data_IF_958110812540
#
_entry.id   IF_958110812540
#
_cell.length_a   1.000
_cell.length_b   1.000
_cell.length_c   1.000
_cell.angle_alpha   90.00
_cell.angle_beta   90.00
_cell.angle_gamma   90.00
#
_symmetry.space_group_name_H-M   'P 1'
#
loop_
_entity.id
_entity.type
_entity.pdbx_description
1 polymer ?
#
# COMPACT_ATOMS: atom_id res chain seq x y z
N UNK A 1 3.27 7.55 -23.78
CA UNK A 1 1.93 7.52 -23.18
C UNK A 1 1.31 9.08 -23.26
N UNK A 2 -0.25 8.59 -23.25
CA UNK A 2 -0.81 9.92 -23.55
C UNK A 2 -1.62 10.37 -22.28
N UNK A 3 -1.98 11.70 -21.95
CA UNK A 3 -2.91 12.56 -20.66
C UNK A 3 -3.80 13.30 -20.81
N UNK A 4 -4.06 13.77 -19.87
CA UNK A 4 -5.20 14.67 -20.32
C UNK A 4 -4.75 16.03 -19.53
N UNK A 5 -4.79 17.06 -20.16
CA UNK A 5 -4.88 18.45 -19.44
C UNK A 5 -5.71 18.87 -19.42
N UNK A 6 -5.99 19.91 -18.23
CA UNK A 6 -7.57 20.47 -18.18
C UNK A 6 -7.07 21.57 -17.93
N UNK A 7 -7.78 22.63 -18.62
CA UNK A 7 -7.30 24.08 -18.72
C UNK A 7 -8.14 24.82 -17.29
N UNK A 8 -7.07 26.14 -16.88
CA UNK A 8 -6.99 26.30 -15.36
C UNK A 8 -8.92 26.37 -14.80
N UNK A 9 -9.38 26.79 -15.89
CA UNK A 9 -11.03 27.30 -15.63
C UNK A 9 -12.11 26.40 -15.81
N UNK A 10 -10.87 24.53 -15.84
CA UNK A 10 -11.66 23.48 -15.98
C UNK A 10 -12.54 23.42 -17.19
N UNK A 11 -12.57 24.31 -18.45
CA UNK A 11 -13.95 24.58 -19.48
C UNK A 11 -13.57 23.31 -20.83
N UNK A 12 -11.73 23.14 -20.95
CA UNK A 12 -11.41 22.61 -22.40
C UNK A 12 -10.43 21.35 -21.34
N UNK A 13 -10.30 20.27 -22.38
CA UNK A 13 -9.72 19.05 -21.85
C UNK A 13 -9.20 18.87 -23.37
N UNK A 14 -7.93 18.48 -23.18
CA UNK A 14 -7.20 18.04 -23.93
C UNK A 14 -6.19 16.71 -24.24
N UNK A 15 -6.21 15.89 -24.72
CA UNK A 15 -5.14 15.37 -24.82
C UNK A 15 -3.88 15.13 -25.20
N UNK A 16 -2.83 15.08 -24.68
CA UNK A 16 -1.48 15.17 -25.38
C UNK A 16 -0.73 13.99 -24.46
N UNK A 17 0.79 13.82 -25.29
CA UNK A 17 2.12 13.08 -24.58
C UNK A 17 2.10 13.42 -23.46
N UNK A 18 2.68 12.49 -22.50
CA UNK A 18 3.27 12.74 -21.20
C UNK A 18 4.88 13.47 -21.16
N UNK A 19 5.30 13.16 -21.92
CA UNK A 19 6.55 14.07 -22.81
C UNK A 19 6.37 14.92 -22.70
N UNK A 20 5.58 15.91 -23.90
CA UNK A 20 5.37 16.91 -24.19
C UNK A 20 5.08 17.96 -23.05
N UNK A 21 3.60 17.25 -21.62
CA UNK A 21 3.39 17.93 -21.00
C UNK A 21 4.35 18.31 -19.64
N UNK A 22 5.12 17.19 -19.27
CA UNK A 22 5.98 17.12 -18.56
C UNK A 22 7.62 18.55 -19.54
N UNK A 23 7.85 18.40 -20.29
CA UNK A 23 8.57 19.39 -21.10
C UNK A 23 7.86 20.90 -20.81
N UNK A 24 6.64 21.16 -21.06
CA UNK A 24 5.99 22.54 -20.81
C UNK A 24 6.12 22.64 -19.31
N UNK A 25 6.30 21.86 -18.30
CA UNK A 25 6.28 22.37 -16.76
C UNK A 25 7.72 22.47 -16.74
N UNK A 26 8.91 22.45 -17.51
CA UNK A 26 9.97 23.37 -17.29
C UNK A 26 10.16 24.29 -17.84
N UNK A 27 9.47 24.75 -18.89
CA UNK A 27 9.45 26.06 -19.33
C UNK A 27 9.22 27.39 -18.57
N UNK A 28 9.62 28.64 -18.82
CA UNK A 28 9.56 30.00 -17.80
C UNK A 28 8.35 30.04 -18.52
N UNK A 29 7.60 30.36 -19.35
CA UNK A 29 6.05 30.34 -19.83
C UNK A 29 5.06 29.82 -18.93
N UNK A 30 5.25 28.37 -18.38
CA UNK A 30 4.34 28.13 -17.09
C UNK A 30 4.88 28.01 -16.18
N UNK A 31 6.18 29.53 -15.64
CA UNK A 31 6.54 29.52 -14.24
C UNK A 31 6.33 30.96 -13.82
N UNK A 32 5.60 31.69 -15.04
CA UNK A 32 4.69 33.16 -14.94
C UNK A 32 3.55 32.85 -13.49
N UNK A 33 2.07 31.88 -13.86
CA UNK A 33 1.37 31.88 -12.54
C UNK A 33 2.04 31.08 -11.45
N UNK A 34 2.66 29.98 -11.92
CA UNK A 34 3.62 29.70 -10.10
C UNK A 34 3.95 30.30 -9.48
N UNK A 35 5.35 31.39 -10.35
CA UNK A 35 5.87 32.09 -9.01
C UNK A 35 4.87 32.88 -8.46
N UNK A 36 4.00 33.60 -9.26
CA UNK A 36 3.16 34.57 -9.08
C UNK A 36 2.47 33.86 -7.06
N UNK A 37 1.91 32.48 -7.76
CA UNK A 37 1.53 31.50 -6.21
C UNK A 37 2.15 31.57 -5.04
N UNK A 38 3.53 31.18 -5.74
CA UNK A 38 4.76 31.11 -5.21
C UNK A 38 4.98 31.99 -3.73
N UNK A 39 4.85 33.05 -4.43
CA UNK A 39 5.29 34.56 -3.70
C UNK A 39 4.01 35.11 -3.06
N UNK A 40 3.04 35.23 -3.24
CA UNK A 40 1.56 35.17 -2.41
C UNK A 40 1.25 34.49 -1.52
N UNK A 41 1.70 33.17 -1.84
CA UNK A 41 1.46 32.50 -0.69
C UNK A 41 1.99 32.13 1.00
N UNK A 42 3.16 33.01 1.40
CA UNK A 42 3.56 33.40 2.39
C UNK A 42 2.43 34.74 2.85
N UNK A 43 1.57 35.53 2.33
CA UNK A 43 0.89 36.37 2.31
C UNK A 43 -0.48 36.22 3.09
N UNK A 44 -1.01 35.03 2.84
CA UNK A 44 -2.77 34.46 3.07
C UNK A 44 -2.61 33.41 3.76
N UNK A 45 -2.13 33.02 4.49
CA UNK A 45 -2.24 32.00 5.25
C UNK A 45 -3.58 31.72 6.00
N UNK A 46 -4.37 33.15 6.01
CA UNK A 46 -5.93 33.08 6.79
C UNK A 46 -7.08 33.19 5.84
N UNK A 47 -7.14 33.02 4.65
CA UNK A 47 -8.13 33.48 3.90
C UNK A 47 -8.35 32.29 2.77
N UNK A 48 -9.20 31.28 2.51
CA UNK A 48 -8.94 30.02 2.27
C UNK A 48 -8.81 29.79 0.40
N UNK A 49 -8.57 31.17 -0.20
CA UNK A 49 -8.47 31.17 -1.74
C UNK A 49 -6.64 31.68 -2.05
N UNK A 50 -6.10 30.78 -2.92
CA UNK A 50 -5.28 31.49 -3.07
C UNK A 50 -5.15 31.73 -4.22
N UNK A 51 -4.99 33.01 -4.84
CA UNK A 51 -5.20 34.07 -5.93
C UNK A 51 -4.66 33.12 -7.04
N UNK A 52 -4.88 33.19 -7.62
CA UNK A 52 -4.13 32.71 -9.52
C UNK A 52 -4.20 31.38 -9.65
N UNK A 53 -4.57 30.12 -8.49
CA UNK A 53 -4.78 28.96 -9.17
C UNK A 53 -5.85 28.23 -10.09
N UNK A 54 -6.73 29.35 -10.24
CA UNK A 54 -7.88 29.11 -11.34
C UNK A 54 -7.17 28.95 -12.60
N UNK A 55 -5.66 30.02 -12.71
CA UNK A 55 -5.24 30.27 -13.94
C UNK A 55 -4.28 28.62 -14.04
N UNK A 56 -4.07 27.91 -13.61
CA UNK A 56 -2.79 27.39 -13.76
C UNK A 56 -3.64 25.49 -13.84
N UNK A 57 -3.24 24.97 -15.13
CA UNK A 57 -3.92 24.21 -15.66
C UNK A 57 -3.91 22.97 -14.97
N UNK A 58 -5.24 21.74 -14.50
CA UNK A 58 -4.56 20.68 -14.53
C UNK A 58 -4.41 19.76 -15.46
N UNK A 59 -3.20 17.88 -15.14
CA UNK A 59 -3.16 17.20 -15.49
C UNK A 59 -3.60 16.00 -14.92
N UNK A 60 -4.62 14.81 -15.70
CA UNK A 60 -4.39 13.54 -15.09
C UNK A 60 -3.60 13.26 -15.84
N UNK A 61 -2.93 12.45 -14.97
CA UNK A 61 -1.71 10.92 -15.31
C UNK A 61 -2.32 9.88 -15.02
N UNK A 62 -3.32 9.18 -14.29
CA UNK A 62 -4.12 8.25 -14.39
C UNK A 62 -4.98 7.52 -15.02
N UNK A 63 -5.43 8.38 -16.14
CA UNK A 63 -6.48 8.30 -16.38
C UNK A 63 -6.43 8.96 -18.14
N UNK A 64 -6.90 8.81 -19.01
CA UNK A 64 -7.46 10.00 -19.94
C UNK A 64 -9.00 9.34 -19.90
N UNK A 65 -9.28 10.90 -19.83
CA UNK A 65 -10.33 11.47 -19.82
C UNK A 65 -11.33 12.22 -20.96
N UNK A 66 -12.30 11.55 -21.00
CA UNK A 66 -12.99 12.13 -22.23
C UNK A 66 -12.88 13.77 -22.83
N UNK A 67 -13.31 13.74 -23.95
CA UNK A 67 -12.77 15.54 -24.07
C UNK A 67 -14.22 16.48 -24.23
N UNK A 68 -15.26 15.72 -23.99
CA UNK A 68 -16.90 16.62 -24.35
C UNK A 68 -17.22 17.08 -22.58
N UNK A 69 -17.81 17.86 -22.70
CA UNK A 69 -18.04 18.78 -21.26
C UNK A 69 -19.07 17.89 -20.38
N UNK A 70 -18.89 17.82 -19.38
CA UNK A 70 -19.57 16.62 -18.52
C UNK A 70 -19.45 15.97 -17.04
N UNK A 71 -19.48 15.38 -16.28
CA UNK A 71 -18.80 14.51 -15.47
C UNK A 71 -17.60 13.65 -16.40
N UNK A 72 -16.27 14.19 -15.74
CA UNK A 72 -15.27 13.20 -16.36
C UNK A 72 -15.35 11.57 -16.35
N UNK A 73 -15.62 10.95 -17.86
CA UNK A 73 -15.54 9.41 -17.81
C UNK A 73 -14.31 9.03 -17.90
N UNK A 74 -14.03 8.02 -17.51
CA UNK A 74 -12.32 7.38 -18.31
C UNK A 74 -12.58 6.42 -18.89
N UNK A 75 -12.25 7.05 -20.24
CA UNK A 75 -11.69 6.47 -21.82
C UNK A 75 -10.87 5.18 -21.48
N UNK A 76 -9.61 5.15 -20.67
CA UNK A 76 -8.57 4.79 -20.71
C UNK A 76 -7.67 5.12 -19.75
N UNK A 77 -7.48 3.82 -18.54
CA UNK A 77 -6.79 3.31 -17.74
C UNK A 77 -4.87 3.30 -17.56
N UNK A 78 -4.33 4.24 -17.50
CA UNK A 78 -3.03 4.31 -17.62
C UNK A 78 -2.00 3.29 -16.31
N UNK A 79 -2.53 2.88 -15.72
CA UNK A 79 -1.71 2.50 -15.07
C UNK A 79 -0.50 3.29 -14.01
N UNK A 80 -1.02 4.71 -13.60
CA UNK A 80 -0.07 5.19 -13.07
C UNK A 80 -0.80 6.39 -11.72
N UNK A 81 -0.09 5.90 -10.63
CA UNK A 81 -0.44 6.71 -9.65
C UNK A 81 0.74 7.84 -9.48
N UNK A 82 -0.34 8.45 -8.40
CA UNK A 82 0.41 10.06 -8.34
C UNK A 82 0.43 10.25 -6.75
N UNK A 83 1.70 10.32 -6.27
CA UNK A 83 1.88 10.53 -4.61
C UNK A 83 2.31 12.11 -4.57
N UNK A 84 1.60 11.95 -3.54
CA UNK A 84 1.78 13.93 -3.14
C UNK A 84 2.80 13.86 -1.66
N UNK A 85 3.63 14.33 -1.42
CA UNK A 85 4.27 14.45 -0.19
C UNK A 85 3.83 16.29 -0.17
N UNK A 86 3.12 16.66 1.16
CA UNK A 86 3.00 18.12 1.52
C UNK A 86 3.69 18.52 2.63
N UNK A 87 3.34 19.86 2.90
CA UNK A 87 3.89 20.67 4.45
C UNK A 87 5.15 20.53 4.64
N UNK A 88 5.98 20.33 3.65
CA UNK A 88 7.61 20.47 3.46
C UNK A 88 7.92 22.09 3.78
N UNK A 89 9.27 22.31 4.56
CA UNK A 89 9.67 23.46 5.14
C UNK A 89 9.41 25.20 4.02
N UNK A 90 10.14 24.42 2.58
CA UNK A 90 10.38 25.13 1.44
C UNK A 90 10.80 24.47 0.66
N UNK A 91 11.10 25.38 -0.64
CA UNK A 91 11.64 24.88 -2.03
C UNK A 91 12.69 24.04 -1.83
N UNK A 92 13.88 24.04 -0.91
CA UNK A 92 14.89 23.63 -0.78
C UNK A 92 14.64 21.90 -0.07
N UNK A 93 13.90 21.77 0.55
CA UNK A 93 13.68 20.80 0.63
C UNK A 93 12.78 19.86 -0.04
N UNK A 94 11.97 20.20 -0.63
CA UNK A 94 11.12 19.76 -1.86
C UNK A 94 12.30 19.68 -2.83
N UNK A 95 13.29 20.21 -3.56
CA UNK A 95 14.19 19.79 -4.28
C UNK A 95 14.70 18.24 -3.61
N UNK A 96 15.41 18.67 -2.47
CA UNK A 96 16.30 17.20 -1.96
C UNK A 96 15.18 16.14 -2.12
N UNK A 97 14.34 16.15 -1.57
CA UNK A 97 12.80 15.03 -1.64
C UNK A 97 12.71 14.49 -3.34
N UNK A 98 12.73 15.31 -4.27
CA UNK A 98 12.73 15.24 -5.49
C UNK A 98 13.81 14.42 -6.22
N UNK A 99 14.79 14.90 -5.60
CA UNK A 99 15.94 14.48 -5.97
C UNK A 99 16.15 12.84 -5.55
N UNK A 100 15.82 13.08 -4.68
CA UNK A 100 16.09 11.08 -3.78
C UNK A 100 14.82 10.31 -4.43
N UNK A 101 13.98 10.81 -4.61
CA UNK A 101 12.41 10.29 -5.12
C UNK A 101 13.23 9.57 -6.62
N UNK A 102 13.99 10.66 -7.55
CA UNK A 102 14.91 10.20 -9.02
C UNK A 102 15.66 9.09 -8.65
N UNK A 103 15.84 8.64 -7.57
CA UNK A 103 17.17 7.45 -7.55
C UNK A 103 16.59 6.17 -7.27
N UNK A 104 15.24 5.74 -7.22
CA UNK A 104 13.86 4.83 -7.71
C UNK A 104 13.90 4.56 -9.08
N UNK A 105 14.24 3.08 -9.77
CA UNK A 105 13.67 3.09 -10.95
C UNK A 105 12.87 2.87 -11.03
N UNK A 106 11.43 2.88 -10.13
CA UNK A 106 10.32 3.11 -10.12
C UNK A 106 9.75 4.06 -10.83
N UNK A 107 10.34 5.47 -10.51
CA UNK A 107 10.41 6.72 -10.44
C UNK A 107 9.94 6.79 -12.18
N UNK A 108 8.58 7.21 -12.47
CA UNK A 108 8.41 7.99 -14.10
C UNK A 108 8.50 9.44 -13.98
N UNK A 109 8.16 9.82 -13.00
CA UNK A 109 8.42 11.64 -12.64
C UNK A 109 8.48 12.06 -11.48
N UNK A 110 9.23 13.13 -11.08
CA UNK A 110 9.11 13.67 -9.84
C UNK A 110 9.37 15.03 -9.88
N UNK A 111 8.28 15.91 -9.69
CA UNK A 111 8.45 17.07 -9.68
C UNK A 111 7.81 18.24 -8.17
N UNK A 112 8.40 19.44 -8.14
CA UNK A 112 8.38 20.39 -7.42
C UNK A 112 6.69 21.09 -7.67
N UNK A 113 6.09 20.69 -6.41
CA UNK A 113 4.53 20.89 -6.72
C UNK A 113 4.08 23.22 -6.88
N UNK A 114 2.80 23.21 -7.40
CA UNK A 114 3.17 24.68 -6.84
C UNK A 114 3.53 25.56 -6.13
N UNK A 115 3.20 25.39 -5.13
CA UNK A 115 3.13 25.58 -3.76
C UNK A 115 4.79 25.99 -3.36
N UNK A 116 5.74 24.93 -3.98
CA UNK A 116 7.29 25.44 -3.25
C UNK A 116 7.20 24.22 -2.09
N UNK A 117 6.38 23.45 -1.60
CA UNK A 117 6.42 22.96 -0.66
C UNK A 117 5.68 21.94 -0.29
N UNK A 118 5.94 21.32 -1.50
CA UNK A 118 5.22 20.14 -1.87
C UNK A 118 6.35 19.25 -2.97
N UNK A 119 6.13 17.85 -2.98
CA UNK A 119 6.27 17.10 -4.12
C UNK A 119 5.79 15.91 -4.76
N UNK A 120 5.65 15.89 -6.43
CA UNK A 120 5.22 14.74 -7.00
C UNK A 120 5.70 13.78 -7.58
N UNK A 121 5.13 12.92 -6.86
CA UNK A 121 5.98 11.43 -7.61
C UNK A 121 4.84 11.01 -8.46
N UNK A 122 5.42 10.04 -9.71
CA UNK A 122 4.62 9.28 -10.92
C UNK A 122 5.61 8.07 -10.64
N UNK A 123 4.39 6.83 -10.33
CA UNK A 123 4.73 5.61 -10.37
C UNK A 123 3.89 4.90 -11.20
N UNK A 124 4.25 4.51 -12.34
CA UNK A 124 3.80 3.21 -12.73
C UNK A 124 3.46 1.89 -12.43
N UNK A 125 2.50 1.38 -12.63
CA UNK A 125 1.99 -0.03 -12.29
C UNK A 125 1.24 -1.05 -13.30
N UNK A 126 2.44 -2.33 -13.54
CA UNK A 126 1.60 -3.31 -14.36
C UNK A 126 0.20 -4.44 -13.23
N UNK A 127 -0.23 -5.32 -14.36
CA UNK A 127 0.20 -6.76 -13.91
C UNK A 127 1.31 -7.55 -14.47
N UNK A 128 1.44 -8.84 -13.52
CA UNK A 128 2.22 -9.75 -14.23
C UNK A 128 2.66 -10.13 -15.39
N UNK A 129 1.06 -9.84 -16.33
CA UNK A 129 1.38 -9.63 -17.75
C UNK A 129 1.93 -8.77 -18.26
N UNK A 130 1.96 -7.78 -17.61
CA UNK A 130 2.24 -6.43 -18.66
C UNK A 130 1.17 -5.45 -18.52
N UNK A 131 -0.31 -6.26 -18.84
CA UNK A 131 -1.30 -5.31 -18.80
C UNK A 131 -2.05 -4.55 -17.78
N UNK A 132 -2.84 -3.68 -18.40
CA UNK A 132 -3.74 -3.09 -17.32
C UNK A 132 -5.03 -3.25 -17.28
N UNK A 133 -5.97 -3.20 -16.16
CA UNK A 133 -7.32 -3.92 -15.58
C UNK A 133 -8.00 -2.63 -16.39
N UNK A 134 -9.20 -3.45 -17.37
CA UNK A 134 -10.04 -2.36 -18.39
C UNK A 134 -11.50 -2.20 -17.64
N UNK A 135 -11.88 -3.13 -16.91
CA UNK A 135 -13.08 -2.86 -15.96
C UNK A 135 -13.27 -1.76 -14.78
N UNK A 136 -14.12 -0.89 -14.86
CA UNK A 136 -14.00 0.32 -13.56
C UNK A 136 -14.12 -0.32 -12.51
N UNK A 137 -14.99 -1.51 -12.17
CA UNK A 137 -14.75 -1.68 -10.92
C UNK A 137 -12.93 -2.33 -10.57
N UNK A 138 -12.89 -3.03 -11.41
CA UNK A 138 -11.27 -3.95 -11.22
C UNK A 138 -9.92 -2.60 -12.04
N UNK A 139 -10.09 -1.23 -12.22
CA UNK A 139 -9.45 -0.24 -12.75
C UNK A 139 -9.58 0.09 -10.96
N UNK A 140 -10.50 0.52 -10.57
CA UNK A 140 -10.38 1.12 -9.20
C UNK A 140 -10.07 0.31 -7.77
N UNK A 141 -9.96 -0.97 -8.02
CA UNK A 141 -9.25 -1.92 -7.12
C UNK A 141 -7.96 -1.78 -7.26
N UNK A 142 -7.48 -2.14 -8.65
CA UNK A 142 -6.13 -2.58 -8.70
C UNK A 142 -5.33 -0.40 -8.72
N UNK A 143 -5.53 0.09 -8.95
CA UNK A 143 -5.60 2.03 -8.62
C UNK A 143 -5.67 2.21 -6.84
N UNK A 144 -6.39 1.74 -6.21
CA UNK A 144 -6.12 1.66 -4.86
C UNK A 144 -4.89 0.71 -4.28
N UNK A 145 -4.94 -0.35 -4.34
CA UNK A 145 -3.80 -1.50 -4.20
C UNK A 145 -2.29 -0.66 -4.76
N UNK A 146 -2.46 -0.60 -5.80
CA UNK A 146 -1.07 0.66 -6.51
C UNK A 146 -0.63 1.70 -5.88
N UNK A 147 -1.58 2.22 -5.57
CA UNK A 147 -1.54 3.60 -4.55
C UNK A 147 -1.21 3.52 -3.22
N UNK A 148 -1.83 2.30 -2.65
CA UNK A 148 -1.06 2.20 -0.99
C UNK A 148 0.12 1.26 -1.35
N UNK A 149 0.80 0.88 -2.43
CA UNK A 149 2.26 -0.39 -2.28
C UNK A 149 2.94 0.99 -2.86
N UNK A 150 3.01 2.09 -3.40
CA UNK A 150 3.32 2.94 -3.66
C UNK A 150 3.78 3.98 -2.74
N UNK A 151 2.77 4.64 -1.82
CA UNK A 151 3.01 5.24 -0.58
C UNK A 151 4.08 4.18 -0.14
N UNK A 152 3.53 3.15 0.67
CA UNK A 152 4.80 2.35 1.39
C UNK A 152 6.03 2.05 0.67
N UNK A 153 6.38 2.36 0.17
CA UNK A 153 7.54 2.11 -0.89
C UNK A 153 8.17 3.67 -0.71
N UNK A 154 7.31 4.73 -1.10
CA UNK A 154 8.18 5.67 -0.85
C UNK A 154 8.73 6.99 0.50
N UNK A 155 7.51 6.25 0.99
CA UNK A 155 8.02 6.75 2.68
C UNK A 155 8.50 5.97 3.25
N UNK A 156 9.31 5.01 2.76
CA UNK A 156 10.09 4.11 3.16
C UNK A 156 11.64 4.50 2.56
N UNK A 157 11.36 5.46 1.43
CA UNK A 157 12.61 5.52 0.51
C UNK A 157 13.10 7.09 1.44
N UNK A 158 11.75 7.99 0.88
CA UNK A 158 12.02 9.30 1.48
C UNK A 158 12.04 9.82 2.80
N UNK A 159 11.96 8.55 3.76
CA UNK A 159 11.63 9.30 5.26
C UNK A 159 10.49 10.45 5.30
N UNK A 160 9.59 10.60 4.34
CA UNK A 160 8.74 11.45 4.48
C UNK A 160 7.46 10.98 4.35
N UNK A 161 6.27 11.36 5.17
CA UNK A 161 4.89 11.34 4.67
C UNK A 161 4.39 11.06 3.68
N UNK A 162 3.34 10.16 3.26
CA UNK A 162 2.78 10.61 1.90
C UNK A 162 1.74 11.31 2.33
N UNK A 163 0.84 12.72 1.38
CA UNK A 163 -0.29 13.21 2.19
C UNK A 163 -1.15 11.92 1.07
N UNK A 164 -1.73 11.19 2.16
CA UNK A 164 -2.70 9.89 1.90
C UNK A 164 -3.83 10.76 1.19
N UNK A 165 -4.34 10.52 0.06
CA UNK A 165 -5.99 10.71 -0.27
C UNK A 165 -6.42 9.60 -0.62
N UNK A 166 -8.27 10.05 -1.19
CA UNK A 166 -9.00 9.07 -1.80
C UNK A 166 -8.29 8.06 -3.08
N UNK A 167 -7.66 7.26 -3.28
CA UNK A 167 -7.42 6.94 -4.41
C UNK A 167 -8.04 6.89 -6.05
N UNK A 168 -8.01 7.50 -6.53
CA UNK A 168 -8.64 8.14 -7.66
C UNK A 168 -7.96 8.08 -9.14
N UNK A 169 -8.08 7.00 -10.25
CA UNK A 169 -7.20 7.46 -11.05
C UNK A 169 -7.47 8.51 -12.16
N UNK A 170 -9.07 8.93 -11.76
CA UNK A 170 -9.00 10.89 -12.43
C UNK A 170 -8.75 11.42 -12.19
N UNK A 171 -7.63 11.65 -10.77
CA UNK A 171 -6.97 12.41 -9.76
C UNK A 171 -6.30 14.03 -11.00
N UNK A 172 -6.70 14.77 -10.70
CA UNK A 172 -5.88 16.18 -11.56
C UNK A 172 -5.02 16.11 -10.22
N UNK A 173 -4.28 16.88 -10.64
CA UNK A 173 -2.67 17.44 -10.42
C UNK A 173 -2.55 18.82 -10.96
N UNK A 174 -2.70 20.05 -9.69
CA UNK A 174 -2.08 20.75 -11.01
C UNK A 174 -0.93 20.80 -11.41
N UNK A 175 -0.65 21.62 -13.01
CA UNK A 175 0.89 21.72 -13.35
C UNK A 175 1.81 22.73 -12.85
N UNK A 176 2.77 22.55 -12.17
CA UNK A 176 3.70 22.92 -11.48
C UNK A 176 4.44 23.78 -12.30
N UNK A 177 5.44 24.40 -11.99
CA UNK A 177 7.13 24.71 -12.94
C UNK A 177 8.05 24.43 -12.18
N UNK A 178 8.99 23.50 -12.78
CA UNK A 178 10.20 22.70 -12.11
C UNK A 178 11.14 22.57 -13.26
N UNK A 179 11.99 23.40 -13.64
CA UNK A 179 12.79 23.68 -14.73
C UNK A 179 13.90 22.04 -14.31
N UNK A 180 14.12 21.58 -13.12
CA UNK A 180 14.92 20.66 -12.84
C UNK A 180 14.05 19.34 -12.81
N UNK A 181 12.37 19.05 -13.12
CA UNK A 181 11.75 18.36 -13.32
C UNK A 181 12.44 16.86 -13.46
N UNK A 182 12.39 15.48 -13.14
CA UNK A 182 12.81 14.31 -13.09
C UNK A 182 11.84 13.83 -14.62
N UNK A 183 12.24 13.14 -15.40
CA UNK A 183 11.24 12.47 -16.38
C UNK A 183 12.38 11.15 -16.54
N UNK A 184 12.06 9.91 -16.58
CA UNK A 184 12.57 8.41 -16.66
C UNK A 184 11.30 7.68 -18.05
N UNK A 185 11.47 8.07 -18.97
CA UNK A 185 10.49 7.35 -19.57
C UNK A 185 10.67 5.63 -20.08
N UNK A 186 11.81 5.34 -19.25
CA UNK A 186 12.38 3.76 -19.23
C UNK A 186 12.25 3.05 -17.49
N UNK A 187 11.40 4.12 -16.92
CA UNK A 187 11.14 3.59 -15.20
C UNK A 187 10.52 2.08 -15.83
N UNK A 188 10.75 1.35 -14.74
CA UNK A 188 10.52 -0.39 -14.43
C UNK A 188 9.01 -0.02 -13.69
N UNK A 189 8.09 -0.56 -13.97
CA UNK A 189 6.76 -0.45 -13.60
C UNK A 189 6.84 -1.11 -12.48
N UNK A 190 5.87 -0.91 -11.52
CA UNK A 190 5.66 -2.09 -10.40
C UNK A 190 4.83 -3.03 -10.94
N UNK A 191 5.07 -4.23 -10.36
CA UNK A 191 4.03 -5.29 -10.95
C UNK A 191 3.66 -5.55 -9.65
N UNK A 192 1.76 -5.86 -9.75
CA UNK A 192 0.92 -6.30 -8.97
C UNK A 192 0.70 -7.57 -8.91
N UNK A 193 1.39 -8.05 -8.01
CA UNK A 193 0.35 -9.86 -8.38
C UNK A 193 -0.69 -10.29 -7.80
N UNK A 194 -1.49 -9.54 -7.24
CA UNK A 194 -3.10 -9.61 -7.09
C UNK A 194 -3.49 -8.79 -6.39
N UNK A 195 -4.68 -8.15 -7.59
CA UNK A 195 -4.95 -7.06 -6.93
C UNK A 195 -5.95 -7.43 -5.99
N UNK A 196 -6.15 -6.15 -5.13
CA UNK A 196 -7.11 -5.92 -4.17
C UNK A 196 -8.32 -7.01 -4.28
N UNK A 197 -8.42 -8.52 -4.59
CA UNK A 197 -9.57 -8.86 -4.22
C UNK A 197 -9.74 -8.68 -2.85
N UNK A 198 -11.50 -8.75 -2.13
CA UNK A 198 -12.00 -9.05 -0.70
C UNK A 198 -11.18 -10.52 0.08
N UNK A 199 -10.13 -10.15 0.72
CA UNK A 199 -9.58 -11.32 1.82
C UNK A 199 -10.17 -12.30 1.69
N UNK A 200 -10.00 -13.38 0.90
CA UNK A 200 -10.19 -14.69 0.93
C UNK A 200 -9.42 -15.45 1.92
N UNK A 201 -9.41 -15.90 2.87
CA UNK A 201 -8.90 -16.31 3.64
C UNK A 201 -8.87 -16.62 5.28
N UNK A 202 -8.63 -17.62 5.73
CA UNK A 202 -9.06 -17.90 7.52
C UNK A 202 -7.70 -16.80 8.09
N UNK A 203 -8.55 -15.90 8.60
CA UNK A 203 -7.48 -15.16 9.89
C UNK A 203 -7.43 -15.87 10.83
N UNK A 204 -6.07 -16.03 10.96
CA UNK A 204 -5.30 -16.41 12.70
C UNK A 204 -5.69 -15.20 13.50
N UNK A 205 -6.82 -14.89 13.76
CA UNK A 205 -7.10 -13.78 15.19
C UNK A 205 -5.93 -13.97 16.13
N UNK A 206 -4.96 -14.86 16.45
CA UNK A 206 -4.03 -14.60 17.21
C UNK A 206 -3.05 -13.92 17.01
N UNK A 207 -2.56 -13.31 15.64
CA UNK A 207 -1.12 -12.97 15.09
C UNK A 207 -1.22 -11.23 15.22
N UNK A 208 -2.41 -10.83 16.24
CA UNK A 208 -1.81 -9.32 15.91
C UNK A 208 -0.75 -8.73 17.38
N UNK A 209 0.16 -8.42 17.87
CA UNK A 209 0.95 -7.95 19.12
C UNK A 209 -0.45 -6.93 19.20
N UNK A 210 -0.70 -6.80 20.37
CA UNK A 210 -1.28 -5.54 21.38
C UNK A 210 0.22 -4.45 21.23
N UNK A 211 -0.26 -3.34 20.14
CA UNK A 211 0.59 -2.34 19.90
C UNK A 211 0.06 -1.44 21.24
N UNK A 212 0.55 -0.98 21.94
CA UNK A 212 0.08 0.30 22.52
C UNK A 212 0.37 1.52 21.95
N UNK A 213 -1.06 2.10 22.17
CA UNK A 213 -1.03 3.04 21.03
C UNK A 213 -0.33 4.45 21.45
N UNK A 214 -0.18 4.70 22.37
CA UNK A 214 0.91 5.45 23.19
C UNK A 214 2.36 5.01 22.22
N UNK A 215 2.17 4.08 22.01
CA UNK A 215 3.70 3.64 21.37
C UNK A 215 4.10 3.81 19.89
N UNK A 216 2.92 3.90 19.18
CA UNK A 216 2.52 4.14 17.63
C UNK A 216 2.57 5.72 17.99
N UNK A 217 2.36 6.47 18.82
CA UNK A 217 1.95 8.01 18.51
C UNK A 217 3.22 8.54 19.14
N UNK A 218 4.39 8.17 19.34
CA UNK A 218 5.69 7.84 19.96
C UNK A 218 6.94 7.79 18.85
N UNK A 219 6.65 6.85 17.68
CA UNK A 219 7.13 6.77 16.82
C UNK A 219 7.13 7.91 15.83
N UNK A 220 8.19 7.86 15.12
CA UNK A 220 8.58 9.22 14.30
C UNK A 220 8.21 8.26 12.81
N UNK A 221 7.34 9.30 12.00
CA UNK A 221 6.85 9.11 10.90
C UNK A 221 7.96 8.36 9.66
N UNK A 222 7.90 6.90 9.14
CA UNK A 222 8.18 6.75 8.43
C UNK A 222 7.94 5.00 7.93
N UNK A 223 9.18 4.11 7.11
CA UNK A 223 8.89 2.91 6.84
C UNK A 223 8.18 2.01 7.84
N UNK A 224 8.83 2.07 9.03
CA UNK A 224 8.42 0.83 10.23
C UNK A 224 7.33 1.32 10.54
N UNK A 225 7.42 2.30 11.26
CA UNK A 225 5.25 3.13 11.69
C UNK A 225 4.16 2.89 10.72
N UNK A 226 4.81 3.07 9.32
CA UNK A 226 4.22 2.75 8.12
C UNK A 226 3.38 1.44 8.18
N UNK A 227 4.20 0.44 7.87
CA UNK A 227 4.33 -0.60 7.53
C UNK A 227 3.74 -1.62 8.62
N UNK A 228 3.95 -1.15 9.90
CA UNK A 228 2.91 -1.49 10.97
C UNK A 228 1.46 -1.15 11.25
N UNK A 229 1.36 0.13 11.25
CA UNK A 229 0.09 0.06 11.10
C UNK A 229 -0.86 -0.18 10.06
N UNK A 230 -0.37 0.06 8.92
CA UNK A 230 -0.89 -1.04 7.63
C UNK A 230 -1.25 -2.11 8.13
N UNK A 231 0.06 -3.05 8.40
CA UNK A 231 -0.45 -4.39 9.14
C UNK A 231 -1.72 -5.06 9.97
N UNK A 232 -1.77 -3.89 10.76
CA UNK A 232 -2.44 -4.04 12.29
C UNK A 232 -4.00 -3.68 11.40
N UNK A 233 -4.15 -2.64 10.66
CA UNK A 233 -5.41 -2.05 9.78
C UNK A 233 -5.34 -3.24 8.98
N UNK A 234 -5.09 -3.92 8.05
CA UNK A 234 -5.57 -4.76 7.43
C UNK A 234 -5.99 -5.63 8.05
N UNK A 235 -5.83 -6.35 9.10
CA UNK A 235 -5.95 -7.79 10.31
C UNK A 235 -7.29 -7.11 10.87
N UNK A 236 -7.58 -5.55 11.42
CA UNK A 236 -8.81 -5.71 11.68
C UNK A 236 -9.75 -5.15 10.88
N UNK A 237 -9.25 -5.27 9.41
CA UNK A 237 -10.26 -4.68 8.21
C UNK A 237 -10.76 -6.17 7.55
N UNK A 238 -9.47 -7.19 7.90
CA UNK A 238 -10.00 -8.79 8.16
C UNK A 238 -10.88 -9.52 9.12
N UNK A 239 -10.68 -8.52 10.11
CA UNK A 239 -11.69 -9.34 11.06
C UNK A 239 -13.01 -8.83 10.97
N UNK A 240 -13.28 -7.61 10.56
CA UNK A 240 -14.18 -6.72 10.20
C UNK A 240 -15.23 -7.83 9.74
N UNK A 241 -14.44 -7.98 8.29
CA UNK A 241 -14.84 -8.57 7.08
C UNK A 241 -15.30 -9.55 7.74
N UNK A 242 -14.69 -10.65 8.20
CA UNK A 242 -14.96 -11.75 8.74
C UNK A 242 -16.63 -12.25 10.16
N UNK A 243 -16.89 -10.68 11.02
CA UNK A 243 -17.91 -10.53 11.46
C UNK A 243 -19.20 -9.99 11.17
N UNK A 244 -19.13 -9.44 9.73
CA UNK A 244 -19.76 -8.31 9.54
C UNK A 244 -20.50 -8.80 7.64
N UNK A 245 -19.57 -9.33 7.14
CA UNK A 245 -19.39 -9.46 5.94
C UNK A 245 -18.88 -7.62 5.34
N UNK A 246 -19.10 -8.18 3.83
CA UNK A 246 -18.43 -7.13 3.27
C UNK A 246 -19.59 -5.76 3.22
N UNK A 247 -18.80 -4.70 2.96
CA UNK A 247 -20.32 -3.44 3.32
C UNK A 247 -20.68 -3.33 1.38
N UNK A 248 -19.63 -3.57 0.65
CA UNK A 248 -20.10 -4.03 -0.94
C UNK A 248 -21.47 -5.25 -1.04
N UNK A 249 -21.36 -5.96 -0.17
CA UNK A 249 -22.87 -6.90 -0.42
C UNK A 249 -24.20 -6.34 0.19
N UNK A 250 -25.10 -6.36 -1.22
CA UNK A 250 -26.32 -6.31 -0.67
C UNK A 250 -27.07 -6.26 0.66
N UNK A 251 -27.35 -5.23 0.99
CA UNK A 251 -28.48 -5.38 2.25
C UNK A 251 -26.96 -5.18 3.98
N UNK A 252 -25.26 -4.74 3.44
CA UNK A 252 -24.60 -4.85 4.94
C UNK A 252 -25.21 -3.50 5.76
N UNK A 253 -25.08 -3.52 6.72
CA UNK A 253 -25.50 -2.14 7.87
C UNK A 253 -24.04 -1.32 7.68
N UNK A 254 -23.87 -0.52 7.02
CA UNK A 254 -22.33 0.25 7.06
C UNK A 254 -22.24 1.05 7.98
N UNK A 255 -23.09 1.68 9.18
CA UNK A 255 -22.57 1.82 10.35
C UNK A 255 -22.46 0.76 11.32
N UNK A 256 -22.87 -0.29 11.55
CA UNK A 256 -22.59 -1.61 12.07
C UNK A 256 -21.15 -1.95 11.60
N UNK A 257 -20.56 -1.82 10.10
CA UNK A 257 -19.34 -2.19 10.14
C UNK A 257 -18.15 -1.23 10.47
N UNK A 258 -18.30 0.16 10.01
CA UNK A 258 -17.41 1.20 10.95
C UNK A 258 -17.39 0.98 12.23
N UNK A 259 -18.51 1.16 12.96
CA UNK A 259 -18.38 0.59 14.37
C UNK A 259 -17.77 -0.71 15.00
N UNK A 260 -17.52 -1.65 14.11
CA UNK A 260 -16.80 -2.78 14.37
C UNK A 260 -15.31 -2.95 14.03
N UNK A 261 -15.19 -2.44 12.51
CA UNK A 261 -13.52 -1.87 12.33
C UNK A 261 -12.97 -0.82 13.33
N UNK A 262 -13.48 0.38 13.71
CA UNK A 262 -13.11 0.97 14.94
C UNK A 262 -13.08 0.85 15.75
N UNK A 263 -13.89 -0.55 16.60
CA UNK A 263 -13.80 -0.90 17.84
C UNK A 263 -12.48 -2.18 17.43
N UNK A 264 -12.37 -2.73 16.28
CA UNK A 264 -10.88 -3.31 16.26
C UNK A 264 -9.54 -2.79 15.98
N UNK A 265 -9.76 -1.66 15.21
CA UNK A 265 -8.98 -0.45 15.26
C UNK A 265 -8.30 -0.21 16.48
N UNK A 266 -9.06 0.29 17.45
CA UNK A 266 -8.86 0.77 18.71
C UNK A 266 -8.47 -0.34 19.61
N UNK A 267 -8.41 -1.46 19.75
CA UNK A 267 -7.97 -2.53 20.37
C UNK A 267 -6.74 -3.36 19.65
N UNK A 268 -6.79 -3.02 18.77
CA UNK A 268 -5.09 -2.73 18.09
C UNK A 268 -4.43 -1.71 18.34
N UNK A 269 -4.46 -1.01 18.72
CA UNK A 269 -3.61 0.29 19.67
C UNK A 269 -3.41 1.35 18.14
N UNK A 270 -4.36 1.05 17.05
CA UNK A 270 -4.09 2.16 16.14
C UNK A 270 -4.85 3.34 16.55
N UNK A 271 -3.71 4.94 16.25
CA UNK A 271 -4.71 5.79 16.24
C UNK A 271 -5.31 6.54 15.19
N UNK A 272 -6.52 7.25 15.66
CA UNK A 272 -7.70 7.57 15.25
C UNK A 272 -7.45 7.99 13.96
N UNK A 273 -6.54 8.82 13.42
CA UNK A 273 -6.49 9.53 11.97
C UNK A 273 -5.48 8.40 11.88
N UNK A 274 -4.67 7.29 11.96
CA UNK A 274 -4.31 6.52 11.17
C UNK A 274 -5.54 5.68 10.51
N UNK A 275 -6.01 5.19 11.25
CA UNK A 275 -7.41 4.61 10.87
C UNK A 275 -8.30 4.86 9.75
N UNK A 276 -8.19 6.26 9.82
CA UNK A 276 -9.67 7.30 8.54
C UNK A 276 -8.17 7.48 7.69
N UNK A 277 -7.14 7.64 8.12
CA UNK A 277 -6.35 8.19 6.67
C UNK A 277 -5.94 6.50 5.68
N UNK A 278 -5.71 5.14 6.50
CA UNK A 278 -5.64 3.89 6.02
C UNK A 278 -6.95 3.91 5.11
N UNK A 279 -7.97 3.52 6.54
CA UNK A 279 -9.67 3.34 5.58
C UNK A 279 -9.93 4.37 3.96
N UNK A 280 -9.15 5.19 4.43
CA UNK A 280 -9.53 6.27 2.60
C UNK A 280 -9.03 5.75 1.44
N UNK A 281 -8.00 4.91 1.91
CA UNK A 281 -7.59 4.19 0.41
C UNK A 281 -8.38 3.04 0.20
N UNK A 282 -9.37 2.71 0.81
CA UNK A 282 -10.28 1.51 0.35
C UNK A 282 -11.34 2.50 -0.59
N UNK A 283 -11.74 2.16 -1.96
CA UNK A 283 -12.45 2.94 -2.60
C UNK A 283 -14.25 2.28 -1.89
N UNK A 284 -14.57 1.95 -1.32
CA UNK A 284 -15.73 1.21 -0.72
C UNK A 284 -15.62 2.06 0.96
N UNK A 285 -14.85 1.58 1.25
CA UNK A 285 -14.59 3.06 2.65
C UNK A 285 -14.75 4.13 2.39
N UNK A 286 -13.69 4.60 1.14
CA UNK A 286 -13.82 5.96 0.79
C UNK A 286 -15.34 6.50 0.64
N UNK A 287 -15.95 6.46 0.04
CA UNK A 287 -17.21 7.11 -0.18
C UNK A 287 -18.40 6.65 0.59
N UNK A 288 -18.05 6.35 1.85
CA UNK A 288 -18.85 6.77 2.88
C UNK A 288 -17.74 7.40 4.32
N UNK A 289 -16.86 8.46 3.42
CA UNK A 289 -16.42 8.94 4.22
C UNK A 289 -16.53 9.63 5.37
N UNK A 290 -17.93 10.72 5.28
CA UNK A 290 -18.61 11.51 6.14
C UNK A 290 -18.99 10.27 7.40
N UNK A 291 -19.69 9.77 6.88
CA UNK A 291 -20.29 8.23 7.86
C UNK A 291 -18.63 8.05 8.83
N UNK A 292 -18.01 7.45 8.34
CA UNK A 292 -16.83 7.04 8.80
C UNK A 292 -16.27 7.73 9.80
N UNK A 293 -15.79 8.84 9.54
CA UNK A 293 -14.95 9.85 10.67
C UNK A 293 -15.68 10.46 11.60
N UNK A 294 -17.21 10.13 11.54
CA UNK A 294 -18.38 10.56 12.54
C UNK A 294 -18.46 9.07 13.46
N UNK A 295 -18.05 7.41 12.89
CA UNK A 295 -18.71 6.80 13.96
C UNK A 295 -17.39 6.26 14.31
N UNK A 296 -16.15 6.02 13.79
CA UNK A 296 -15.00 6.50 14.42
C UNK A 296 -14.13 7.66 15.28
N UNK A 297 -14.41 8.28 15.51
CA UNK A 297 -14.53 9.33 16.27
C UNK A 297 -15.29 9.11 17.47
N UNK A 298 -16.80 8.82 17.47
CA UNK A 298 -17.22 8.28 18.40
C UNK A 298 -17.33 7.36 19.14
N UNK A 299 -16.51 6.15 18.28
CA UNK A 299 -15.92 5.08 18.93
C UNK A 299 -14.91 4.81 19.95
N UNK A 300 -13.95 5.65 19.15
CA UNK A 300 -12.67 6.10 19.88
C UNK A 300 -13.24 7.19 21.24
N UNK A 301 -13.77 8.24 21.57
CA UNK A 301 -14.01 9.16 22.17
C UNK A 301 -14.94 8.32 23.36
N UNK A 302 -15.86 7.54 23.11
CA UNK A 302 -16.41 6.29 23.95
C UNK A 302 -15.42 5.46 24.77
N UNK A 303 -14.57 4.83 23.74
CA UNK A 303 -13.84 3.75 24.46
C UNK A 303 -12.51 4.76 25.30
N UNK A 304 -12.44 5.62 24.51
CA UNK A 304 -11.50 6.75 26.07
C UNK A 304 -12.24 6.97 27.33
N UNK A 305 -13.01 6.93 27.33
CA UNK A 305 -13.76 7.39 28.69
C UNK A 305 -14.35 5.95 29.31
N UNK A 306 -14.89 4.99 28.60
CA UNK A 306 -15.17 3.40 29.57
C UNK A 306 -13.98 3.14 29.62
N UNK A 307 -12.59 3.03 29.80
CA UNK A 307 -11.65 2.32 29.39
C UNK A 307 -11.43 1.13 28.59
N UNK A 308 -11.84 0.93 27.75
CA UNK A 308 -12.16 -0.17 27.25
C UNK A 308 -10.98 -0.22 26.04
N UNK A 309 -10.22 -1.22 26.41
CA UNK A 309 -9.02 -1.47 25.83
C UNK A 309 -8.22 -1.39 26.18
N UNK A 310 -7.63 -1.23 27.65
CA UNK A 310 -6.55 -2.40 28.56
C UNK A 310 -7.01 -3.71 28.88
N UNK A 311 -6.74 -4.17 27.54
CA UNK A 311 -6.89 -6.01 27.65
C UNK A 311 -5.68 -6.14 29.13
N UNK A 312 -5.83 -7.08 29.93
CA UNK A 312 -4.86 -7.01 31.06
C UNK A 312 -3.56 -7.35 30.22
N UNK A 313 -2.61 -6.36 31.05
CA UNK A 313 -1.56 -6.64 30.37
C UNK A 313 -1.20 -8.26 29.87
N UNK A 314 -1.00 -8.49 28.61
CA UNK A 314 -0.78 -9.72 28.24
C UNK A 314 0.30 -10.26 28.73
N UNK A 315 0.46 -11.69 29.64
CA UNK A 315 1.62 -11.89 30.18
C UNK A 315 2.69 -12.19 29.76
N UNK A 316 3.88 -11.80 29.96
CA UNK A 316 5.10 -11.45 28.86
C UNK A 316 5.60 -12.60 27.95
N UNK A 317 5.42 -14.03 28.69
CA UNK A 317 5.11 -15.15 28.03
C UNK A 317 4.52 -15.56 26.42
N UNK A 318 3.15 -14.78 26.75
CA UNK A 318 2.23 -14.85 25.44
C UNK A 318 2.62 -13.98 24.64
N UNK A 319 3.59 -12.57 24.85
CA UNK A 319 4.21 -11.48 23.84
C UNK A 319 5.31 -12.51 23.51
N UNK A 320 6.05 -12.81 24.01
CA UNK A 320 7.38 -13.51 23.38
C UNK A 320 6.96 -14.32 22.73
N UNK A 321 6.14 -15.47 22.70
CA UNK A 321 5.49 -16.45 21.43
C UNK A 321 5.28 -15.49 20.60
N UNK A 322 4.20 -15.07 20.47
CA UNK A 322 3.27 -13.80 19.47
C UNK A 322 4.80 -13.00 18.62
N UNK A 323 5.56 -12.74 19.17
CA UNK A 323 6.87 -11.77 18.50
C UNK A 323 8.03 -13.10 17.98
N UNK A 324 8.28 -13.91 18.54
CA UNK A 324 9.16 -15.13 17.63
C UNK A 324 8.12 -15.34 16.53
N UNK A 325 6.56 -16.04 16.52
CA UNK A 325 6.18 -16.34 15.57
C UNK A 325 5.68 -15.57 14.35
N UNK A 326 5.64 -13.92 14.48
CA UNK A 326 5.91 -12.51 13.68
C UNK A 326 7.26 -12.34 12.56
N UNK A 327 8.23 -12.51 14.13
CA UNK A 327 9.33 -12.47 13.66
C UNK A 327 9.74 -13.65 12.55
N UNK A 328 9.33 -14.66 13.06
CA UNK A 328 9.68 -16.32 12.07
C UNK A 328 8.71 -16.17 10.70
N UNK A 329 7.17 -15.57 10.71
CA UNK A 329 6.80 -15.22 9.39
C UNK A 329 7.06 -13.95 8.60
N UNK A 330 7.63 -13.26 9.12
CA UNK A 330 8.73 -12.24 8.76
C UNK A 330 9.75 -12.66 7.77
N UNK A 331 10.63 -13.33 8.08
CA UNK A 331 11.62 -14.01 7.72
C UNK A 331 12.01 -15.25 6.51
N UNK A 332 11.10 -16.05 7.49
CA UNK A 332 11.29 -17.49 6.66
C UNK A 332 9.72 -17.57 6.12
N UNK A 333 10.13 -18.82 5.13
CA UNK A 333 8.77 -19.28 5.11
C UNK A 333 9.31 -20.63 5.69
N UNK A 334 7.94 -22.09 5.84
CA UNK A 334 8.11 -22.93 6.42
C UNK A 334 6.98 -23.70 5.52
N UNK A 335 7.38 -25.58 5.47
CA UNK A 335 5.79 -26.04 4.91
C UNK A 335 6.61 -27.57 5.17
N UNK A 336 5.40 -28.48 5.74
CA UNK A 336 5.70 -29.78 6.09
C UNK A 336 5.79 -30.71 5.03
N UNK A 337 6.76 -31.00 4.84
CA UNK A 337 6.88 -32.40 3.55
C UNK A 337 5.79 -33.22 3.95
N UNK A 338 4.87 -33.85 3.25
CA UNK A 338 3.95 -34.77 3.49
C UNK A 338 4.44 -36.21 3.74
N UNK A 339 5.30 -36.38 2.80
CA UNK A 339 6.23 -37.70 2.46
C UNK A 339 7.68 -37.86 3.06
N UNK A 340 8.26 -37.11 3.60
CA UNK A 340 9.53 -36.90 4.31
C UNK A 340 9.33 -36.63 5.92
N UNK A 341 7.87 -36.33 6.02
CA UNK A 341 7.19 -35.54 7.51
C UNK A 341 8.11 -34.45 7.97
N UNK A 342 9.13 -34.25 7.16
CA UNK A 342 10.53 -33.45 7.67
C UNK A 342 9.46 -31.92 7.48
N UNK A 343 10.03 -30.80 8.26
CA UNK A 343 9.59 -29.39 8.11
C UNK A 343 10.78 -28.90 7.63
N UNK A 344 10.62 -28.21 6.76
CA UNK A 344 11.29 -27.53 5.51
C UNK A 344 11.21 -26.03 5.63
N UNK A 345 12.21 -25.41 5.33
CA UNK A 345 12.23 -23.72 5.14
C UNK A 345 13.04 -22.71 4.06
N UNK A 346 12.70 -21.91 3.91
CA UNK A 346 13.73 -20.72 3.20
C UNK A 346 13.54 -19.77 3.90
N UNK A 347 14.68 -18.64 3.53
CA UNK A 347 14.52 -17.67 3.89
C UNK A 347 14.12 -16.60 2.86
N UNK A 348 12.83 -15.48 3.45
CA UNK A 348 12.13 -14.71 2.37
C UNK A 348 13.03 -13.74 1.32
N UNK A 349 14.40 -13.53 1.82
CA UNK A 349 15.19 -12.89 1.17
C UNK A 349 16.28 -12.98 0.72
N UNK A 350 16.44 -14.61 1.00
CA UNK A 350 17.82 -15.10 0.34
C UNK A 350 17.25 -15.53 -1.41
N UNK A 351 18.28 -15.27 -1.88
CA UNK A 351 18.48 -15.50 -3.53
C UNK A 351 18.50 -16.88 -3.70
N UNK A 352 18.17 -18.07 -2.78
CA UNK A 352 18.35 -19.66 -2.81
C UNK A 352 16.70 -19.78 -2.41
N UNK A 353 16.11 -20.04 -3.58
CA UNK A 353 14.90 -20.18 -3.46
C UNK A 353 14.46 -21.72 -3.36
N UNK A 354 15.03 -22.48 -3.02
CA UNK A 354 14.98 -23.96 -2.31
C UNK A 354 14.82 -24.02 -1.07
N UNK A 355 13.52 -24.71 -0.80
CA UNK A 355 13.36 -25.30 1.01
C UNK A 355 14.43 -25.97 1.05
N UNK A 356 15.10 -25.92 2.15
CA UNK A 356 16.30 -27.20 2.98
C UNK A 356 15.65 -27.84 4.37
N UNK A 357 15.83 -28.72 4.73
CA UNK A 357 15.45 -29.92 5.86
C UNK A 357 15.59 -28.28 7.32
N UNK A 358 15.00 -28.18 8.18
CA UNK A 358 15.29 -27.73 9.17
C UNK A 358 15.64 -28.51 10.55
N UNK A 359 17.34 -27.76 10.43
CA UNK A 359 18.14 -29.04 11.09
C UNK A 359 18.47 -28.09 12.62
N UNK A 360 18.83 -28.97 13.25
CA UNK A 360 19.22 -28.57 14.86
C UNK A 360 20.10 -26.88 14.83
N UNK A 361 21.00 -26.93 13.90
CA UNK A 361 22.24 -26.00 13.50
C UNK A 361 20.95 -24.49 12.71
N UNK A 362 20.28 -25.62 12.14
CA UNK A 362 19.20 -24.47 11.56
C UNK A 362 18.27 -23.52 12.55
N UNK A 363 18.09 -23.98 13.19
CA UNK A 363 17.32 -24.36 14.79
C UNK A 363 17.96 -23.05 15.63
N UNK A 364 19.23 -23.55 16.02
CA UNK A 364 20.32 -22.14 16.44
C UNK A 364 20.23 -21.13 15.82
N UNK A 365 20.88 -21.27 14.71
CA UNK A 365 20.87 -19.84 13.91
C UNK A 365 19.59 -18.89 14.06
N UNK A 366 18.46 -19.63 13.84
CA UNK A 366 17.12 -19.10 13.89
C UNK A 366 17.02 -18.07 15.45
N UNK A 367 17.23 -19.05 16.12
CA UNK A 367 17.60 -18.73 17.52
C UNK A 367 17.90 -17.04 18.07
N UNK A 368 19.53 -17.61 17.38
CA UNK A 368 20.77 -16.54 17.63
C UNK A 368 19.86 -15.04 16.62
N UNK A 369 19.67 -15.63 15.68
CA UNK A 369 18.92 -14.12 14.62
C UNK A 369 17.51 -13.18 15.20
N UNK A 370 16.85 -13.78 16.41
CA UNK A 370 15.95 -13.57 17.06
C UNK A 370 16.65 -12.71 18.10
N UNK A 371 17.29 -13.23 18.97
CA UNK A 371 17.98 -12.78 19.83
C UNK A 371 18.51 -11.49 19.39
N UNK A 372 19.28 -11.63 18.50
CA UNK A 372 20.30 -10.18 18.04
C UNK A 372 19.06 -9.14 17.47
N UNK A 373 17.68 -9.32 17.10
CA UNK A 373 16.74 -8.50 17.43
C UNK A 373 16.23 -8.01 18.68
N UNK A 374 16.26 -8.44 19.56
CA UNK A 374 15.98 -8.24 21.26
C UNK A 374 15.25 -8.89 21.80
N UNK A 375 14.38 -10.02 20.39
CA UNK A 375 13.49 -11.09 21.21
C UNK A 375 13.79 -11.94 22.48
N UNK A 376 13.25 -12.15 23.52
CA UNK A 376 13.79 -12.81 24.59
C UNK A 376 12.81 -14.25 24.33
N UNK A 377 13.67 -14.90 23.34
CA UNK A 377 13.36 -16.79 23.08
C UNK A 377 14.39 -17.64 23.40
N UNK A 378 13.97 -18.77 23.51
CA UNK A 378 14.96 -19.74 23.78
C UNK A 378 14.89 -20.94 22.47
N UNK A 379 16.08 -21.50 22.46
CA UNK A 379 15.68 -22.95 21.16
C UNK A 379 14.40 -23.84 20.92
N UNK A 380 14.05 -24.09 22.46
CA UNK A 380 13.17 -24.66 22.94
C UNK A 380 11.52 -24.10 22.10
N UNK A 381 11.58 -22.49 22.11
CA UNK A 381 10.20 -21.83 21.76
C UNK A 381 10.49 -22.21 20.02
N UNK A 382 11.96 -21.99 19.53
CA UNK A 382 11.63 -22.17 18.53
C UNK A 382 11.08 -23.59 17.62
N UNK A 383 11.98 -24.80 18.16
CA UNK A 383 11.53 -25.84 18.00
C UNK A 383 9.94 -25.91 18.14
N UNK A 384 9.53 -25.64 19.22
CA UNK A 384 7.92 -25.48 19.50
C UNK A 384 6.88 -25.36 18.44
N UNK A 385 7.59 -24.42 17.76
CA UNK A 385 7.10 -23.53 16.38
C UNK A 385 7.23 -24.73 15.70
N UNK A 386 8.48 -25.43 15.05
CA UNK A 386 8.78 -26.07 14.09
C UNK A 386 8.14 -27.44 13.95
N UNK A 387 7.38 -27.78 15.53
CA UNK A 387 6.96 -29.05 15.39
C UNK A 387 5.70 -28.87 15.94
N UNK A 388 4.70 -27.54 15.64
CA UNK A 388 3.67 -27.02 15.70
C UNK A 388 2.66 -27.54 14.41
N UNK A 389 1.58 -28.16 14.53
CA UNK A 389 0.24 -27.84 13.60
C UNK A 389 0.33 -26.90 12.65
N UNK A 390 0.69 -25.35 13.03
CA UNK A 390 0.79 -24.09 12.33
C UNK A 390 1.57 -24.10 10.77
N UNK A 391 2.62 -24.65 10.47
CA UNK A 391 3.23 -25.19 9.50
C UNK A 391 2.61 -25.77 8.34
N UNK A 392 2.34 -25.09 7.10
CA UNK A 392 1.28 -25.79 6.20
C UNK A 392 2.11 -27.04 5.26
N UNK A 393 0.91 -27.93 5.61
CA UNK A 393 1.74 -29.26 4.74
C UNK A 393 1.75 -28.94 2.94
N UNK A 394 2.47 -29.56 2.82
CA UNK A 394 2.95 -29.68 1.55
C UNK A 394 3.31 -31.04 1.04
N UNK A 395 2.53 -31.16 0.34
CA UNK A 395 2.75 -32.45 -1.13
C UNK A 395 3.73 -32.14 -2.04
N UNK A 396 4.18 -32.75 -2.22
CA UNK A 396 5.65 -32.54 -3.74
C UNK A 396 5.27 -33.56 -5.07
N UNK A 397 4.21 -33.80 -4.77
CA UNK A 397 3.79 -35.21 -5.28
C UNK A 397 2.67 -34.37 -6.07
N UNK A 398 1.56 -33.52 -5.94
CA UNK A 398 0.51 -32.76 -5.97
C UNK A 398 1.12 -31.29 -6.60
N UNK A 399 1.96 -30.93 -5.82
CA UNK A 399 2.88 -30.06 -6.62
C UNK A 399 3.62 -30.08 -8.21
N UNK A 400 4.27 -31.29 -8.07
CA UNK A 400 4.62 -31.67 -8.98
C UNK A 400 3.73 -31.88 -10.68
N UNK A 401 2.59 -32.63 -9.64
CA UNK A 401 1.39 -32.63 -10.78
C UNK A 401 0.65 -31.43 -11.73
N UNK A 402 0.50 -30.42 -10.60
CA UNK A 402 -0.29 -29.10 -11.16
C UNK A 402 0.99 -28.44 -11.89
N UNK A 403 2.32 -28.72 -12.17
CA UNK A 403 3.16 -27.91 -12.80
C UNK A 403 3.52 -28.86 -13.88
N UNK A 404 2.49 -30.17 -14.21
CA UNK A 404 2.76 -30.43 -15.59
C UNK A 404 1.74 -29.98 -17.05
N UNK A 405 2.44 -29.92 -18.28
CA UNK A 405 1.48 -29.34 -18.64
C UNK A 405 0.03 -30.21 -19.06
N UNK A 406 -0.95 -29.59 -19.43
CA UNK A 406 -2.02 -30.49 -19.64
C UNK A 406 -1.56 -31.84 -20.44
N UNK A 407 -2.40 -32.58 -20.56
CA UNK A 407 -1.76 -33.79 -20.86
C UNK A 407 -2.36 -33.89 -22.78
N UNK A 408 -1.60 -33.84 -23.77
CA UNK A 408 -2.21 -33.56 -25.38
C UNK A 408 -2.63 -34.70 -25.69
N UNK A 409 -3.25 -35.60 -25.04
CA UNK A 409 -4.05 -36.79 -25.62
C UNK A 409 -3.59 -37.98 -25.87
N UNK A 410 -2.10 -38.15 -26.32
CA UNK A 410 -1.36 -39.45 -26.54
C UNK A 410 -0.84 -40.30 -25.63
N UNK A 411 -1.19 -41.44 -26.08
CA UNK A 411 -0.83 -42.40 -24.60
C UNK A 411 0.76 -43.04 -25.63
N UNK A 412 1.15 -42.63 -24.64
CA UNK A 412 2.74 -42.98 -24.40
C UNK A 412 3.23 -44.18 -23.90
N UNK A 413 2.25 -44.80 -23.34
CA UNK A 413 2.32 -45.91 -22.11
C UNK A 413 2.34 -46.95 -22.81
N UNK A 414 1.18 -47.60 -23.49
CA UNK A 414 1.17 -48.20 -24.16
C UNK A 414 2.51 -49.01 -25.11
N UNK A 415 2.92 -48.19 -26.05
CA UNK A 415 4.05 -48.24 -26.48
C UNK A 415 5.35 -48.94 -25.76
N UNK A 416 5.77 -48.17 -24.79
CA UNK A 416 6.33 -48.42 -23.79
C UNK A 416 6.21 -50.11 -23.18
N UNK A 417 5.06 -50.64 -22.81
CA UNK A 417 4.54 -51.77 -22.36
C UNK A 417 4.75 -52.53 -23.43
N UNK A 418 5.02 -52.74 -24.85
CA UNK A 418 5.17 -53.77 -25.74
C UNK A 418 6.70 -53.77 -26.18
N UNK A 419 7.44 -53.18 -25.60
CA UNK A 419 8.95 -53.35 -25.61
C UNK A 419 9.24 -53.93 -24.63
#
# INVERSE_FOLDING_TARGET
>A
MKVTRISGDGRSRKVMELCTLLESMKTRTAGLPVAFVRENMGSRLLVGDVVGMDKIPVAVFGALLDEKGGSPEIKQYNGVVLLEFNSLSGLKEAQEIRSAAADSLATLAAFVGVSGRSVKVLVSFTLPDGSLPSDPLQVNLFHAHAYKLAASHYEAQLRCEVSLKKPDPARGCRMSWDPDLYYNPQAVPLVLEQPLGMPKGEVNVADNPVINMNALLRMKPGQERSRLVSGLFDSALQQTILFCGSPADDGADASLFFTRLARFCWGAGIPEEDVIRWALLYPWLSEAEMELRTVVGNVYKLSRKEGFGVKPAMPQEQKNVIWLEEFLARRFMFRRNMLTEAVEFRERRSYYFDFRPVTPEVMNSITQKALLEGLKVWDRDVKRFVQSDRIPEYNPVDEYLDRLPAWDGVDRIRPLARC
#
